data_IF_979489295213
#
_entry.id   IF_979489295213
#
_cell.length_a   1.000
_cell.length_b   1.000
_cell.length_c   1.000
_cell.angle_alpha   90.00
_cell.angle_beta   90.00
_cell.angle_gamma   90.00
#
_symmetry.space_group_name_H-M   'P 1'
#
loop_
_entity.id
_entity.type
_entity.pdbx_description
1 polymer ?
#
# COMPACT_ATOMS: atom_id res chain seq x y z
N UNK A 1 41.48 -9.88 15.90
CA UNK A 1 40.46 -9.62 16.35
C UNK A 1 38.65 -8.39 15.89
N UNK A 2 39.25 -7.93 14.74
CA UNK A 2 38.54 -7.41 13.84
C UNK A 2 37.42 -8.12 13.20
N UNK A 3 38.31 -9.49 12.54
CA UNK A 3 37.23 -10.51 11.58
C UNK A 3 36.38 -10.91 13.03
N UNK A 4 36.62 -11.29 14.00
CA UNK A 4 35.61 -11.65 15.16
C UNK A 4 34.25 -11.12 15.31
N UNK A 5 34.89 -9.63 15.52
CA UNK A 5 33.70 -8.79 16.07
C UNK A 5 33.03 -8.38 14.86
N UNK A 6 33.20 -8.69 13.51
CA UNK A 6 32.44 -8.49 12.28
C UNK A 6 31.54 -9.68 12.02
N UNK A 7 31.86 -10.98 12.48
CA UNK A 7 31.45 -12.14 12.56
C UNK A 7 30.16 -12.20 13.53
N UNK A 8 30.55 -11.62 14.88
CA UNK A 8 30.00 -11.26 15.78
C UNK A 8 28.35 -10.85 15.60
N UNK A 9 28.72 -9.13 14.60
CA UNK A 9 27.78 -8.35 14.10
C UNK A 9 27.03 -8.82 13.08
N UNK A 10 27.59 -9.31 12.23
CA UNK A 10 26.63 -10.55 11.38
C UNK A 10 25.53 -11.97 11.74
N UNK A 11 26.15 -12.02 12.37
CA UNK A 11 25.20 -13.48 13.37
C UNK A 11 24.24 -12.43 14.07
N UNK A 12 24.37 -11.51 14.54
CA UNK A 12 23.53 -10.74 15.50
C UNK A 12 22.48 -10.16 14.97
N UNK A 13 22.71 -9.75 13.42
CA UNK A 13 21.72 -9.31 12.37
C UNK A 13 21.10 -10.50 11.43
N UNK A 14 21.66 -11.65 11.17
CA UNK A 14 21.05 -12.73 10.94
C UNK A 14 19.97 -13.21 12.11
N UNK A 15 19.96 -13.38 13.45
CA UNK A 15 19.22 -13.67 14.14
C UNK A 15 18.03 -12.24 14.43
N UNK A 16 18.55 -11.17 14.02
CA UNK A 16 17.48 -10.30 13.87
C UNK A 16 16.90 -10.20 12.91
N UNK A 17 17.02 -10.30 11.72
CA UNK A 17 16.52 -10.77 10.58
C UNK A 17 15.32 -12.31 10.97
N UNK A 18 15.55 -13.66 11.14
CA UNK A 18 15.16 -14.31 11.17
C UNK A 18 14.01 -14.15 12.15
N UNK A 19 13.93 -13.09 13.34
CA UNK A 19 12.88 -12.80 14.48
C UNK A 19 11.65 -11.95 13.63
N UNK A 20 12.24 -11.05 12.86
CA UNK A 20 11.62 -10.06 11.85
C UNK A 20 10.69 -10.86 10.92
N UNK A 21 10.96 -11.26 10.30
CA UNK A 21 10.65 -12.55 9.42
C UNK A 21 9.85 -13.66 10.08
N UNK A 22 9.47 -13.84 11.52
CA UNK A 22 8.91 -14.71 11.95
C UNK A 22 7.65 -13.83 12.62
N UNK A 23 8.07 -12.29 12.93
CA UNK A 23 6.97 -11.94 13.21
C UNK A 23 5.83 -11.18 11.99
N UNK A 24 6.59 -11.10 10.78
CA UNK A 24 6.25 -10.57 9.53
C UNK A 24 4.88 -9.25 10.14
N UNK A 25 5.44 -8.40 10.69
CA UNK A 25 4.17 -7.72 10.65
C UNK A 25 4.47 -6.33 9.90
N UNK A 26 2.88 -6.30 9.30
CA UNK A 26 2.69 -5.27 7.80
C UNK A 26 2.91 -3.99 9.05
N UNK A 27 3.28 -3.00 8.45
CA UNK A 27 3.59 -2.04 8.81
C UNK A 27 3.70 -0.71 7.70
N UNK A 28 4.04 -0.81 6.36
CA UNK A 28 3.43 -0.66 5.76
C UNK A 28 3.11 -1.12 4.05
N UNK A 29 1.83 -0.68 4.04
CA UNK A 29 0.69 -0.81 2.92
C UNK A 29 1.19 0.18 1.34
N UNK A 30 2.33 -0.25 0.37
CA UNK A 30 1.73 0.30 -0.45
C UNK A 30 0.93 -0.19 -1.65
N UNK A 31 -0.40 1.57 -1.93
CA UNK A 31 -1.26 0.83 -2.83
C UNK A 31 -0.97 1.68 -4.08
N UNK A 32 -0.98 0.75 -5.39
CA UNK A 32 -1.36 1.41 -6.23
C UNK A 32 -2.46 1.91 -6.67
N UNK A 33 -3.06 2.67 -6.67
CA UNK A 33 -4.29 3.54 -6.52
C UNK A 33 -4.81 3.38 -8.39
N UNK A 34 -4.18 3.90 -9.03
CA UNK A 34 -4.87 4.22 -10.49
C UNK A 34 -2.97 4.18 -11.34
N UNK A 35 -3.43 3.60 -12.52
CA UNK A 35 -1.72 3.73 -13.59
C UNK A 35 -2.08 5.23 -14.61
N UNK A 36 -3.50 5.43 -13.99
CA UNK A 36 -3.59 7.06 -14.81
C UNK A 36 -2.62 8.15 -13.99
N UNK A 37 -1.78 8.70 -15.44
CA UNK A 37 -0.63 10.00 -15.00
C UNK A 37 -0.75 10.85 -15.41
N UNK A 38 -0.65 12.01 -14.97
CA UNK A 38 -0.64 13.68 -15.83
C UNK A 38 0.23 13.85 -16.32
N UNK A 39 1.92 12.71 -15.96
CA UNK A 39 3.13 13.13 -15.77
C UNK A 39 3.47 12.07 -17.00
N UNK A 40 4.55 12.57 -17.40
CA UNK A 40 5.54 11.60 -18.56
C UNK A 40 6.86 11.69 -18.06
N UNK A 41 7.27 10.82 -17.01
CA UNK A 41 8.24 11.29 -16.04
C UNK A 41 9.66 10.10 -16.84
N UNK A 42 10.71 10.57 -17.39
CA UNK A 42 11.73 9.81 -18.07
C UNK A 42 12.08 8.99 -17.35
N UNK A 43 11.72 8.88 -16.15
CA UNK A 43 12.30 7.73 -15.15
C UNK A 43 11.28 7.27 -14.18
N UNK A 44 10.06 7.32 -14.68
CA UNK A 44 8.98 6.37 -13.77
C UNK A 44 9.20 5.15 -13.39
N UNK A 45 9.58 4.29 -14.45
CA UNK A 45 9.76 2.90 -14.21
C UNK A 45 8.29 2.11 -14.33
N UNK A 46 7.09 2.82 -14.27
CA UNK A 46 6.17 2.43 -14.17
C UNK A 46 5.24 2.65 -15.94
N UNK A 47 4.60 1.92 -16.23
CA UNK A 47 3.58 1.87 -17.58
C UNK A 47 2.26 3.04 -17.52
N UNK A 48 2.66 3.50 -16.47
CA UNK A 48 1.34 4.98 -15.70
C UNK A 48 1.55 5.93 -17.19
N UNK A 49 0.01 6.64 -17.46
CA UNK A 49 0.29 7.39 -18.87
C UNK A 49 -1.60 7.88 -18.63
N UNK A 50 -1.61 8.69 -19.72
CA UNK A 50 -2.89 9.10 -19.65
C UNK A 50 -4.24 8.21 -20.23
N UNK A 51 -3.86 7.18 -20.42
CA UNK A 51 -4.62 5.50 -21.28
C UNK A 51 -6.16 5.75 -20.22
N UNK A 52 -7.18 5.31 -21.04
CA UNK A 52 -8.11 4.76 -20.22
C UNK A 52 -8.08 3.71 -19.61
N UNK A 53 -7.71 3.50 -18.61
CA UNK A 53 -6.74 2.30 -17.84
C UNK A 53 -8.20 1.48 -16.52
N UNK A 54 -9.33 2.35 -16.57
CA UNK A 54 -10.52 2.35 -15.63
C UNK A 54 -11.46 0.49 -15.72
N UNK A 55 -11.26 0.39 -16.34
CA UNK A 55 -12.22 -0.85 -16.77
C UNK A 55 -10.99 -2.08 -15.90
N UNK A 56 -9.80 -2.20 -15.97
CA UNK A 56 -8.64 -3.11 -15.15
C UNK A 56 -8.65 -2.62 -13.55
N UNK A 57 -8.78 -1.56 -12.93
CA UNK A 57 -8.79 -0.96 -11.99
C UNK A 57 -9.99 -1.90 -10.86
N UNK A 58 -9.59 -1.65 -9.69
CA UNK A 58 -10.41 -2.10 -8.54
C UNK A 58 -11.64 -1.40 -8.86
N UNK A 59 -12.41 -1.86 -8.21
CA UNK A 59 -13.84 -0.78 -7.84
C UNK A 59 -13.67 -0.41 -6.21
N UNK A 60 -14.03 0.42 -6.12
CA UNK A 60 -14.45 1.15 -4.48
C UNK A 60 -14.49 0.25 -3.83
N UNK A 61 -15.66 -0.74 -4.10
CA UNK A 61 -15.87 -1.95 -2.64
C UNK A 61 -15.16 -2.61 -3.18
N UNK A 62 -14.66 -3.10 -3.95
CA UNK A 62 -13.02 -4.21 -3.89
C UNK A 62 -12.30 -3.60 -3.40
N UNK A 63 -11.79 -2.50 -3.41
CA UNK A 63 -10.82 -2.11 -2.08
C UNK A 63 -11.97 -1.86 -0.98
N UNK A 64 -12.68 -1.33 -0.29
CA UNK A 64 -12.98 -1.43 0.72
C UNK A 64 -13.38 -3.09 1.62
N UNK A 65 -13.13 -3.95 1.03
CA UNK A 65 -13.29 -5.46 1.09
C UNK A 65 -11.94 -5.56 1.60
N UNK A 66 -10.57 -5.40 0.53
CA UNK A 66 -9.32 -5.86 0.27
C UNK A 66 -8.77 -4.99 2.24
N UNK A 67 -9.36 -3.33 2.39
CA UNK A 67 -8.62 -2.76 2.93
C UNK A 67 -9.45 -3.73 4.89
N UNK A 68 -10.85 -4.35 4.64
CA UNK A 68 -11.85 -4.80 5.73
C UNK A 68 -10.91 -6.24 5.94
N UNK A 69 -10.65 -6.88 5.04
CA UNK A 69 -9.68 -8.21 5.11
C UNK A 69 -7.92 -7.70 6.02
N UNK A 70 -7.39 -6.97 5.41
CA UNK A 70 -6.35 -6.64 6.02
C UNK A 70 -6.17 -5.98 7.40
N UNK A 71 -7.55 -5.51 7.95
CA UNK A 71 -8.01 -4.72 9.28
C UNK A 71 -8.07 -5.75 10.12
N UNK A 72 -8.98 -7.07 9.60
CA UNK A 72 -9.39 -8.00 10.52
C UNK A 72 -7.73 -9.12 10.46
N UNK A 73 -6.85 -8.76 9.68
CA UNK A 73 -5.59 -9.79 10.11
C UNK A 73 -4.53 -9.29 10.76
N UNK A 74 -4.36 -8.00 10.79
CA UNK A 74 -3.38 -7.02 10.94
C UNK A 74 -3.90 -6.01 12.07
N UNK A 75 -3.39 -5.29 12.98
CA UNK A 75 -3.49 -3.78 13.59
C UNK A 75 -3.06 -2.77 12.36
N UNK A 76 -4.64 -1.68 12.44
CA UNK A 76 -4.55 -1.25 11.40
C UNK A 76 -3.97 0.32 12.12
N UNK A 77 -3.36 0.03 13.24
CA UNK A 77 -2.65 1.48 13.66
C UNK A 77 -1.35 1.14 13.82
N UNK A 78 -0.44 0.31 12.97
CA UNK A 78 0.32 -0.11 12.66
C UNK A 78 0.96 0.27 11.64
N UNK A 79 -0.08 0.44 10.48
CA UNK A 79 0.26 -0.16 9.11
C UNK A 79 0.21 1.62 8.44
N UNK A 80 1.44 2.26 7.93
CA UNK A 80 1.16 3.05 7.23
C UNK A 80 0.78 3.15 5.63
N UNK A 81 -0.47 3.69 5.24
CA UNK A 81 -0.55 3.68 3.75
C UNK A 81 -0.48 4.21 2.84
N UNK A 82 0.51 3.93 2.04
CA UNK A 82 1.40 4.94 0.77
C UNK A 82 0.29 4.59 -0.46
N UNK A 83 -0.86 5.75 -0.57
CA UNK A 83 -1.44 5.70 -1.90
C UNK A 83 -0.55 6.38 -2.82
N UNK A 84 -0.12 5.33 -3.98
CA UNK A 84 0.31 5.92 -5.16
C UNK A 84 0.13 5.12 -6.36
N UNK A 85 0.53 5.18 -7.13
CA UNK A 85 -0.15 4.91 -8.81
C UNK A 85 0.90 5.85 -9.83
N UNK A 86 0.35 6.03 -10.87
CA UNK A 86 0.59 6.82 -11.58
C UNK A 86 0.63 8.74 -10.83
N UNK A 87 -0.42 9.18 -10.64
CA UNK A 87 -1.23 10.46 -10.10
C UNK A 87 -2.60 9.75 -8.97
N UNK A 88 -2.30 9.56 -8.15
CA UNK A 88 -3.41 9.53 -6.95
C UNK A 88 -4.74 10.21 -7.26
N UNK A 89 -4.43 11.38 -7.11
CA UNK A 89 -5.77 12.25 -7.58
C UNK A 89 -6.41 12.14 -8.64
N UNK A 90 -5.83 11.51 -9.85
CA UNK A 90 -6.84 11.36 -11.23
C UNK A 90 -7.38 10.00 -10.78
N UNK A 91 -6.87 9.46 -10.35
CA UNK A 91 -8.68 8.06 -9.71
C UNK A 91 -9.91 8.63 -9.89
N UNK A 92 -10.67 8.21 -10.54
CA UNK A 92 -12.19 8.87 -10.47
C UNK A 92 -13.04 8.15 -9.51
N UNK A 93 -13.83 9.16 -8.91
CA UNK A 93 -14.74 8.15 -7.71
C UNK A 93 -15.71 7.90 -8.64
N UNK A 94 -15.94 6.60 -8.83
CA UNK A 94 -17.49 6.04 -8.91
C UNK A 94 -18.17 6.55 -8.60
N UNK A 95 -18.71 7.53 -9.42
CA UNK A 95 -19.80 8.74 -9.64
C UNK A 95 -20.72 7.91 -9.88
N UNK A 96 -21.36 6.30 -9.10
CA UNK A 96 -23.20 6.05 -8.98
C UNK A 96 -23.70 6.86 -8.24
N UNK A 97 -23.57 7.90 -7.23
CA UNK A 97 -24.02 8.11 -5.67
C UNK A 97 -23.49 9.64 -5.52
N UNK A 98 -24.20 10.88 -5.96
CA UNK A 98 -23.67 12.12 -5.30
C UNK A 98 -23.49 11.95 -3.66
N UNK A 99 -22.38 12.78 -3.31
CA UNK A 99 -22.05 13.29 -2.20
C UNK A 99 -22.77 12.90 -0.90
N UNK A 100 -22.59 10.79 -0.56
CA UNK A 100 -22.99 10.68 0.89
C UNK A 100 -21.87 11.16 1.77
N UNK A 101 -22.68 11.77 2.98
CA UNK A 101 -21.46 11.73 3.91
C UNK A 101 -20.29 11.21 4.35
N UNK A 102 -19.45 11.23 4.30
CA UNK A 102 -18.19 10.38 4.64
C UNK A 102 -17.95 10.54 6.39
N UNK A 103 -18.82 11.11 7.16
CA UNK A 103 -19.09 10.97 8.13
C UNK A 103 -20.32 10.29 8.81
N UNK A 104 -20.26 9.13 8.34
CA UNK A 104 -21.31 7.97 8.86
C UNK A 104 -19.72 6.96 10.42
N UNK A 105 -20.40 6.83 10.96
CA UNK A 105 -20.16 6.05 12.18
C UNK A 105 -18.92 4.37 11.82
N UNK A 106 -17.89 4.72 10.93
CA UNK A 106 -17.82 3.83 10.21
C UNK A 106 -16.41 2.98 10.46
N UNK A 107 -17.41 2.82 12.33
CA UNK A 107 -16.03 1.28 12.99
C UNK A 107 -16.00 0.61 12.68
N UNK A 108 -16.76 -0.50 11.30
CA UNK A 108 -17.24 -1.23 11.31
C UNK A 108 -16.93 -1.77 9.94
N UNK A 109 -15.67 -2.69 9.51
CA UNK A 109 -15.81 -3.59 8.20
C UNK A 109 -17.30 -4.80 9.23
#
# INVERSE_FOLDING_TARGET
MKKLFKIGKLKLWQKYCEIQRKKHLLTYLFWESTLKCNLNCQHCGSDCGLKEIDKDELTTEEIKNVFCTIAKDFNPEQITIAVTGGEPLLRRRWSGKTRQKIYGNEREC
#
